data_IF_408891688567
#
_entry.id   IF_408891688567
#
_cell.length_a   1.000
_cell.length_b   1.000
_cell.length_c   1.000
_cell.angle_alpha   90.00
_cell.angle_beta   90.00
_cell.angle_gamma   90.00
#
_symmetry.space_group_name_H-M   'P 1'
#
loop_
_entity.id
_entity.type
_entity.pdbx_description
1 polymer ?
#
# COMPACT_ATOMS: atom_id res chain seq x y z
N UNK A 1 57.84 45.61 -27.36
CA UNK A 1 56.44 45.98 -27.43
C UNK A 1 55.98 44.82 -28.26
N UNK A 2 55.12 44.35 -27.36
CA UNK A 2 54.04 43.78 -28.29
C UNK A 2 52.94 42.87 -27.24
N UNK A 3 51.92 43.92 -27.08
CA UNK A 3 50.53 42.83 -26.04
C UNK A 3 50.19 42.05 -27.24
N UNK A 4 49.91 41.29 -26.68
CA UNK A 4 48.42 40.17 -27.29
C UNK A 4 47.22 40.12 -26.12
N UNK A 5 46.37 39.65 -25.85
CA UNK A 5 45.10 39.21 -24.93
C UNK A 5 44.13 38.34 -24.86
N UNK A 6 43.82 37.72 -23.97
CA UNK A 6 42.93 36.70 -23.80
C UNK A 6 43.11 35.55 -24.26
N UNK A 7 42.22 34.37 -23.96
CA UNK A 7 40.71 34.04 -23.34
C UNK A 7 41.34 33.05 -21.93
N UNK A 8 40.24 33.28 -21.01
CA UNK A 8 40.11 32.56 -19.64
C UNK A 8 39.33 31.46 -20.67
N UNK A 9 39.58 29.56 -20.82
CA UNK A 9 38.25 28.91 -21.27
C UNK A 9 37.64 28.40 -20.05
N UNK A 10 36.25 28.91 -19.83
CA UNK A 10 35.43 28.34 -18.55
C UNK A 10 35.19 27.33 -19.48
N UNK A 11 35.29 26.26 -18.64
CA UNK A 11 34.78 24.85 -18.79
C UNK A 11 33.06 24.58 -18.54
N UNK A 12 32.35 24.27 -18.82
CA UNK A 12 30.92 24.32 -18.39
C UNK A 12 31.11 22.63 -18.42
N UNK A 13 30.88 21.83 -17.45
CA UNK A 13 30.56 20.42 -17.41
C UNK A 13 29.21 20.54 -16.73
N UNK A 14 28.48 19.55 -17.84
CA UNK A 14 27.02 19.26 -17.91
C UNK A 14 27.11 18.24 -17.67
N UNK A 15 26.40 17.98 -15.91
CA UNK A 15 26.15 16.59 -15.14
C UNK A 15 24.87 16.47 -15.52
N UNK A 16 24.96 15.13 -16.61
CA UNK A 16 23.54 14.89 -17.37
C UNK A 16 23.27 14.06 -16.01
N UNK A 17 21.95 14.21 -14.59
CA UNK A 17 21.69 13.20 -14.18
C UNK A 17 20.52 12.32 -14.77
N UNK A 18 21.11 11.21 -14.44
CA UNK A 18 20.24 9.88 -14.99
C UNK A 18 19.16 10.16 -14.38
N UNK A 19 17.89 10.40 -14.99
CA UNK A 19 16.38 10.32 -14.22
C UNK A 19 16.39 8.60 -13.91
N UNK A 20 16.76 8.18 -12.84
CA UNK A 20 16.37 6.47 -13.10
C UNK A 20 14.55 6.95 -13.06
N UNK A 21 13.95 6.41 -14.39
CA UNK A 21 12.83 5.88 -13.74
C UNK A 21 12.28 4.58 -12.95
N UNK A 22 12.37 5.15 -11.83
CA UNK A 22 11.93 3.99 -11.11
C UNK A 22 10.01 3.38 -11.77
N UNK A 23 10.70 2.46 -12.57
CA UNK A 23 9.01 1.75 -12.58
C UNK A 23 8.40 0.66 -11.75
N UNK A 24 8.42 1.04 -10.08
CA UNK A 24 8.23 0.65 -9.55
C UNK A 24 6.96 0.54 -9.94
N UNK A 25 5.81 -1.04 -10.38
CA UNK A 25 4.91 -1.44 -10.20
C UNK A 25 4.21 -0.87 -8.97
N UNK A 26 3.20 0.21 -8.81
CA UNK A 26 2.55 0.32 -7.98
C UNK A 26 2.32 -0.82 -6.93
N UNK A 27 2.62 -0.42 -5.66
CA UNK A 27 2.47 -2.09 -4.86
C UNK A 27 0.29 -1.94 -5.07
N UNK A 28 -0.10 -3.02 -5.38
CA UNK A 28 -1.44 -3.02 -5.62
C UNK A 28 -2.61 -3.99 -4.27
N UNK A 29 -3.42 -3.57 -3.67
CA UNK A 29 -3.77 -4.67 -2.82
C UNK A 29 -5.40 -4.82 -3.59
N UNK A 30 -5.57 -6.30 -3.75
CA UNK A 30 -7.20 -6.41 -3.98
C UNK A 30 -8.05 -7.13 -2.79
N UNK A 31 -9.11 -7.15 -2.96
CA UNK A 31 -10.08 -7.67 -2.37
C UNK A 31 -11.46 -8.15 -3.48
N UNK A 32 -12.23 -9.05 -2.37
CA UNK A 32 -13.57 -9.13 -3.12
C UNK A 32 -14.05 -7.49 -3.16
N UNK A 33 -14.79 -7.59 -4.40
CA UNK A 33 -15.40 -5.99 -4.12
C UNK A 33 -16.46 -5.83 -3.76
N UNK A 34 -17.44 -6.71 -3.05
CA UNK A 34 -18.43 -6.55 -1.88
C UNK A 34 -17.98 -7.84 -0.96
N UNK A 35 -18.37 -7.59 0.22
CA UNK A 35 -18.36 -8.27 1.59
C UNK A 35 -19.47 -8.15 2.23
N UNK A 36 -20.09 -9.26 2.69
CA UNK A 36 -21.54 -9.65 3.32
C UNK A 36 -21.56 -9.02 4.23
N UNK A 37 -22.20 -8.60 5.04
CA UNK A 37 -22.66 -7.64 6.83
C UNK A 37 -22.96 -9.19 7.71
N UNK A 38 -21.73 -10.49 7.47
CA UNK A 38 -21.91 -11.31 8.02
C UNK A 38 -21.05 -11.06 9.52
N UNK A 39 -22.02 -11.60 10.87
CA UNK A 39 -21.25 -11.69 12.06
C UNK A 39 -19.93 -12.87 12.02
N UNK A 40 -20.05 -13.81 11.38
CA UNK A 40 -18.80 -14.37 10.82
C UNK A 40 -17.75 -14.29 9.39
N UNK A 41 -18.28 -13.32 8.75
CA UNK A 41 -17.78 -13.49 7.54
C UNK A 41 -16.20 -13.01 7.38
N UNK A 42 -15.62 -13.50 6.84
CA UNK A 42 -13.97 -13.44 6.20
C UNK A 42 -14.53 -13.31 4.26
N UNK A 43 -13.08 -12.19 4.75
CA UNK A 43 -12.48 -12.02 3.35
C UNK A 43 -11.00 -12.26 2.99
N UNK A 44 -10.97 -12.54 1.55
CA UNK A 44 -9.15 -13.27 1.03
C UNK A 44 -8.80 -12.29 1.00
N UNK A 45 -7.78 -11.08 1.20
CA UNK A 45 -7.45 -10.30 0.50
C UNK A 45 -5.76 -10.44 0.45
N UNK A 46 -5.44 -10.00 -1.02
CA UNK A 46 -4.40 -10.22 -1.62
C UNK A 46 -3.54 -8.74 -1.95
N UNK A 47 -2.05 -9.08 -2.16
CA UNK A 47 -1.69 -7.72 -2.89
C UNK A 47 -0.66 -8.76 -3.66
N UNK A 48 -0.11 -7.23 -4.69
CA UNK A 48 1.26 -7.31 -5.45
C UNK A 48 1.86 -6.11 -5.66
N UNK A 49 3.13 -6.50 -6.76
CA UNK A 49 4.02 -5.89 -6.40
C UNK A 49 5.06 -4.90 -5.47
N UNK A 50 4.60 -6.14 -4.32
CA UNK A 50 5.11 -5.58 -2.55
C UNK A 50 6.96 -6.03 -2.94
N UNK A 51 7.47 -5.01 -2.38
CA UNK A 51 8.62 -5.12 -2.34
C UNK A 51 9.03 -6.53 -1.47
N UNK A 52 9.90 -7.67 -2.25
CA UNK A 52 10.13 -8.87 -1.75
C UNK A 52 10.47 -9.27 -0.23
N UNK A 53 9.71 -10.67 0.13
CA UNK A 53 9.86 -10.74 2.13
C UNK A 53 9.46 -9.55 3.13
N UNK A 54 8.71 -8.54 2.48
CA UNK A 54 8.65 -7.66 3.22
C UNK A 54 7.14 -7.92 4.04
N UNK A 55 6.68 -7.10 5.07
CA UNK A 55 5.78 -7.35 6.08
C UNK A 55 5.01 -6.73 5.91
N UNK A 56 3.64 -6.98 5.61
CA UNK A 56 2.57 -5.27 5.25
C UNK A 56 1.95 -5.55 6.20
N UNK A 57 1.66 -3.83 6.88
CA UNK A 57 0.58 -3.41 7.84
C UNK A 57 -0.67 -3.39 6.96
N UNK A 58 -1.65 -3.69 7.86
CA UNK A 58 -3.31 -3.37 7.16
C UNK A 58 -3.98 -2.98 7.95
N UNK A 59 -4.20 -1.71 7.55
CA UNK A 59 -5.23 -0.90 8.22
C UNK A 59 -6.49 -0.38 7.48
N UNK A 60 -7.35 -0.65 8.59
CA UNK A 60 -9.14 -0.43 8.31
C UNK A 60 -9.70 0.77 8.41
N UNK A 61 -10.19 1.52 7.64
CA UNK A 61 -10.49 3.43 8.11
C UNK A 61 -11.98 3.26 7.89
N UNK A 62 -12.84 3.11 9.24
CA UNK A 62 -14.30 3.15 9.24
C UNK A 62 -14.70 4.71 8.66
N UNK A 63 -15.78 4.76 8.31
CA UNK A 63 -16.21 6.34 7.92
C UNK A 63 -16.30 7.38 8.02
N UNK A 64 -16.25 7.59 9.79
CA UNK A 64 -15.82 8.34 10.35
C UNK A 64 -14.42 8.79 10.64
N UNK A 65 -13.63 8.28 9.98
CA UNK A 65 -12.17 8.61 10.06
C UNK A 65 -11.02 7.52 10.86
N UNK A 66 -11.62 6.50 11.59
CA UNK A 66 -11.23 6.20 12.61
C UNK A 66 -10.13 4.86 12.02
N UNK A 67 -9.10 4.74 12.20
CA UNK A 67 -7.71 3.57 11.61
C UNK A 67 -8.08 2.25 12.25
N UNK A 68 -7.82 1.35 12.28
CA UNK A 68 -7.52 0.29 13.02
C UNK A 68 -6.44 -0.60 12.71
N UNK A 69 -5.44 -0.82 12.96
CA UNK A 69 -4.38 -2.33 12.81
C UNK A 69 -4.97 -3.59 12.72
N UNK A 70 -5.73 -4.30 11.83
CA UNK A 70 -6.36 -5.47 11.26
C UNK A 70 -5.28 -7.03 11.30
N UNK A 71 -4.30 -6.60 12.13
CA UNK A 71 -3.16 -7.49 11.67
C UNK A 71 -3.43 -9.08 12.58
N UNK A 72 -4.04 -8.76 13.88
CA UNK A 72 -4.96 -9.82 15.20
C UNK A 72 -5.81 -10.93 13.98
N UNK A 73 -6.69 -10.18 13.23
CA UNK A 73 -7.60 -10.64 12.50
C UNK A 73 -6.90 -11.51 10.83
N UNK A 74 -5.94 -11.51 10.62
CA UNK A 74 -5.55 -11.89 9.98
C UNK A 74 -4.63 -13.36 9.55
N UNK A 75 -4.59 -14.36 8.61
CA UNK A 75 -4.65 -15.26 8.87
C UNK A 75 -3.86 -15.78 7.50
N UNK A 76 -2.86 -15.92 7.18
CA UNK A 76 -1.27 -16.18 7.84
C UNK A 76 -0.83 -14.29 7.96
N UNK A 77 0.06 -13.78 8.45
CA UNK A 77 0.42 -12.62 8.39
C UNK A 77 0.72 -12.43 6.93
N UNK A 78 0.39 -11.30 6.39
CA UNK A 78 0.63 -10.86 5.28
C UNK A 78 2.13 -10.38 5.21
N UNK A 79 2.63 -11.46 4.42
CA UNK A 79 4.59 -11.33 3.78
C UNK A 79 4.41 -11.31 2.75
N UNK A 80 5.29 -10.31 1.42
CA UNK A 80 5.11 -10.68 0.09
C UNK A 80 5.92 -11.83 0.00
N UNK A 81 5.97 -12.51 -0.85
CA UNK A 81 6.63 -13.53 -1.02
C UNK A 81 7.86 -13.15 -2.62
N UNK A 82 9.00 -14.37 -2.87
CA UNK A 82 10.18 -13.54 -3.72
C UNK A 82 9.78 -12.89 -5.08
N UNK A 83 8.13 -13.13 -5.38
CA UNK A 83 7.99 -12.23 -6.41
C UNK A 83 6.95 -10.94 -5.78
N UNK A 84 6.91 -10.78 -4.61
CA UNK A 84 5.94 -9.33 -3.99
C UNK A 84 4.60 -9.40 -3.98
N UNK A 85 4.17 -11.18 -4.26
CA UNK A 85 3.09 -10.84 -3.80
C UNK A 85 2.54 -11.74 -2.45
N UNK A 86 1.56 -11.74 -1.69
CA UNK A 86 0.87 -11.71 -0.70
C UNK A 86 -0.55 -12.29 -1.12
N UNK A 87 -0.74 -13.21 0.14
CA UNK A 87 -2.09 -13.32 0.75
C UNK A 87 -2.99 -13.93 1.70
N UNK A 88 -3.55 -13.04 2.37
CA UNK A 88 -4.30 -13.42 3.69
C UNK A 88 -5.83 -13.35 3.55
N UNK A 89 -6.18 -13.78 4.69
CA UNK A 89 -7.88 -14.43 5.34
C UNK A 89 -7.88 -13.37 6.57
N UNK A 90 -8.78 -12.27 6.00
CA UNK A 90 -9.30 -11.41 6.85
C UNK A 90 -10.69 -11.72 8.02
N UNK A 91 -10.73 -12.41 9.19
CA UNK A 91 -12.11 -12.16 10.06
C UNK A 91 -12.48 -11.24 10.03
N UNK A 92 -13.12 -10.80 9.62
CA UNK A 92 -14.16 -9.49 9.53
C UNK A 92 -14.99 -9.01 10.76
N UNK A 93 -15.93 -10.41 10.28
CA UNK A 93 -17.02 -10.82 11.52
C UNK A 93 -17.25 -10.35 12.84
N UNK A 94 -16.19 -9.78 13.79
CA UNK A 94 -16.21 -9.02 14.75
C UNK A 94 -16.24 -7.45 14.46
N UNK A 95 -16.08 -6.97 13.72
CA UNK A 95 -16.41 -5.88 13.60
C UNK A 95 -17.69 -5.45 13.15
N UNK A 96 -18.98 -6.65 11.96
CA UNK A 96 -20.13 -6.42 12.24
C UNK A 96 -20.64 -6.80 13.13
N UNK A 97 -20.12 -7.95 14.46
CA UNK A 97 -21.06 -7.82 15.44
C UNK A 97 -20.40 -6.86 16.60
N UNK A 98 -19.38 -5.87 16.33
CA UNK A 98 -19.66 -4.97 17.45
C UNK A 98 -20.52 -3.61 16.89
N UNK A 99 -20.66 -3.77 15.50
CA UNK A 99 -21.20 -2.74 15.03
C UNK A 99 -20.55 -1.45 14.76
N UNK A 100 -18.99 -1.94 13.95
CA UNK A 100 -18.42 -0.70 13.62
C UNK A 100 -18.37 -0.92 12.19
N UNK A 101 -18.78 -2.11 11.20
CA UNK A 101 -19.42 -1.77 9.76
C UNK A 101 -20.83 -1.57 9.68
N UNK A 102 -21.53 -1.11 8.75
CA UNK A 102 -22.48 -0.89 8.29
C UNK A 102 -22.33 -0.61 7.14
N UNK A 103 -23.18 -0.95 5.70
CA UNK A 103 -23.55 -1.00 4.72
C UNK A 103 -22.54 0.13 4.22
N UNK A 104 -22.05 -0.15 2.78
CA UNK A 104 -21.09 1.09 2.17
C UNK A 104 -19.82 0.80 2.30
N UNK A 105 -18.74 1.59 1.98
CA UNK A 105 -17.63 1.51 1.42
C UNK A 105 -17.21 2.05 2.44
N UNK A 106 -15.89 1.23 2.54
CA UNK A 106 -14.86 1.39 3.66
C UNK A 106 -13.20 1.31 2.91
N UNK A 107 -12.11 1.76 3.81
CA UNK A 107 -10.90 2.10 3.08
C UNK A 107 -10.34 0.84 3.88
N UNK A 108 -9.19 0.17 3.19
CA UNK A 108 -8.30 -1.08 3.29
C UNK A 108 -7.11 -0.23 2.63
N UNK A 109 -6.15 0.36 3.68
CA UNK A 109 -5.10 0.74 3.15
C UNK A 109 -3.61 -0.19 3.86
N UNK A 110 -2.55 -0.33 3.14
CA UNK A 110 -1.62 -1.36 3.25
C UNK A 110 -0.07 -0.39 3.08
N UNK A 111 0.51 -0.65 4.43
CA UNK A 111 1.55 0.31 4.89
C UNK A 111 2.94 -0.18 4.58
N UNK A 112 3.63 0.02 5.08
CA UNK A 112 4.93 -0.50 5.53
C UNK A 112 5.16 -0.55 6.85
N UNK A 113 6.11 -0.82 7.58
CA UNK A 113 6.59 -0.89 9.19
C UNK A 113 6.84 0.60 9.45
N UNK A 114 7.17 1.56 9.16
CA UNK A 114 7.03 2.68 9.62
C UNK A 114 5.53 3.75 8.97
N UNK A 115 4.64 2.96 8.78
CA UNK A 115 3.40 2.91 8.45
C UNK A 115 3.08 4.30 7.13
N UNK A 116 3.94 4.11 6.68
CA UNK A 116 4.06 4.62 4.98
C UNK A 116 3.02 4.00 4.37
N UNK A 117 2.24 4.91 3.50
CA UNK A 117 0.87 3.97 2.76
C UNK A 117 1.84 3.48 1.79
N UNK A 118 1.90 2.32 1.25
CA UNK A 118 1.91 1.44 0.05
C UNK A 118 1.20 1.73 -1.18
N UNK A 119 -0.50 1.18 -0.64
CA UNK A 119 -1.48 1.42 -1.38
C UNK A 119 -2.46 1.31 -0.71
N UNK A 120 -3.70 1.20 -1.19
CA UNK A 120 -4.84 1.30 -0.99
C UNK A 120 -6.38 0.76 -1.77
N UNK A 121 -7.32 0.17 -1.24
CA UNK A 121 -8.54 -0.23 -1.65
C UNK A 121 -9.53 0.06 -1.05
N UNK A 122 -11.02 -0.11 -1.64
CA UNK A 122 -12.18 -0.31 -0.98
C UNK A 122 -12.95 -0.82 -1.40
N UNK A 123 -13.44 -1.76 0.41
CA UNK A 123 -14.47 -2.48 0.62
C UNK A 123 -15.39 -2.13 0.87
N UNK A 124 -16.37 -2.40 -0.18
CA UNK A 124 -17.90 -2.45 -0.30
C UNK A 124 -18.16 -3.37 0.72
N UNK A 125 -19.16 -3.01 2.09
CA UNK A 125 -20.10 -3.75 2.77
C UNK A 125 -21.39 -4.02 2.45
N UNK A 126 -22.23 -5.12 1.69
CA UNK A 126 -23.73 -4.94 1.63
C UNK A 126 -24.16 -6.21 2.28
N UNK A 127 -25.88 -5.76 2.37
CA UNK A 127 -26.47 -7.60 2.86
C UNK A 127 -26.55 -7.92 1.85
#
# INVERSE_FOLDING_TARGET
MKAIKTITAILFSLSITALTLNTGYAAEISAAKIAPLDKKGQLILKGSAFAPNTLVTLLFTTKDGVQSDIGYALKPAPKADAQGNWSTTWSYGRFVKKKLVAAGDYQLTATDDDFNTLSSTLITFSK
#
